data_IF_610595214083
#
_entry.id   IF_610595214083
#
_cell.length_a   1.000
_cell.length_b   1.000
_cell.length_c   1.000
_cell.angle_alpha   90.00
_cell.angle_beta   90.00
_cell.angle_gamma   90.00
#
_symmetry.space_group_name_H-M   'P 1'
#
loop_
_entity.id
_entity.type
_entity.pdbx_description
1 polymer ?
#
# COMPACT_ATOMS: atom_id res chain seq x y z
N UNK A 1 1.13 13.95 18.67
CA UNK A 1 0.30 14.71 18.05
C UNK A 1 -0.34 13.66 16.77
N UNK A 2 -0.03 13.45 15.71
CA UNK A 2 -0.51 12.62 14.74
C UNK A 2 -1.00 11.21 14.91
N UNK A 3 -0.46 10.38 16.25
CA UNK A 3 -0.85 9.45 17.03
C UNK A 3 -1.75 9.68 17.97
N UNK A 4 -1.56 10.60 18.82
CA UNK A 4 -2.88 11.00 19.01
C UNK A 4 -4.52 11.54 18.80
N UNK A 5 -4.32 12.06 17.09
CA UNK A 5 -5.54 11.98 16.65
C UNK A 5 -5.68 11.08 15.55
N UNK A 6 -5.34 9.80 15.53
CA UNK A 6 -5.43 8.72 14.94
C UNK A 6 -5.96 8.00 16.25
N UNK A 7 -5.94 7.62 17.12
CA UNK A 7 -6.15 7.01 18.72
C UNK A 7 -7.64 8.07 19.02
N UNK A 8 -7.68 9.79 19.05
CA UNK A 8 -8.77 9.86 19.17
C UNK A 8 -9.74 9.26 18.28
N UNK A 9 -10.03 9.31 16.85
CA UNK A 9 -10.58 8.90 15.69
C UNK A 9 -11.38 7.32 16.10
N UNK A 10 -9.71 6.61 16.28
CA UNK A 10 -10.42 5.20 17.31
C UNK A 10 -11.32 4.70 17.40
N UNK A 11 -11.08 6.02 19.00
CA UNK A 11 -12.01 5.98 20.39
C UNK A 11 -13.32 6.29 19.94
N UNK A 12 -14.26 7.58 18.87
CA UNK A 12 -14.70 8.26 18.41
C UNK A 12 -15.51 7.12 17.52
N UNK A 13 -14.87 6.13 17.26
CA UNK A 13 -15.60 4.98 16.33
C UNK A 13 -15.98 3.71 16.91
N UNK A 14 -15.54 3.53 18.43
CA UNK A 14 -15.35 2.54 19.53
C UNK A 14 -16.46 3.24 20.03
N UNK A 15 -16.81 4.33 20.72
CA UNK A 15 -18.02 4.87 21.14
C UNK A 15 -19.51 5.19 20.42
N UNK A 16 -19.28 5.14 18.82
CA UNK A 16 -20.10 5.12 18.04
C UNK A 16 -20.80 3.49 17.76
N UNK A 17 -19.89 2.54 17.93
CA UNK A 17 -19.99 1.01 17.89
C UNK A 17 -20.63 0.32 19.51
N UNK A 18 -20.39 1.25 20.40
CA UNK A 18 -20.55 0.69 21.74
C UNK A 18 -19.63 -0.43 22.31
N UNK A 19 -18.46 -0.28 21.97
CA UNK A 19 -16.91 -1.17 22.07
C UNK A 19 -16.21 -0.40 22.85
N UNK A 20 -15.79 -0.91 23.86
CA UNK A 20 -15.62 -0.83 25.44
C UNK A 20 -13.80 -0.58 24.99
N UNK A 21 -13.45 -1.82 24.65
CA UNK A 21 -11.98 -2.19 24.35
C UNK A 21 -11.94 -3.13 22.56
N UNK A 22 -10.88 -2.53 22.00
CA UNK A 22 -10.53 -2.76 20.67
C UNK A 22 -9.18 -3.32 20.80
N UNK A 23 -8.65 -4.79 20.11
CA UNK A 23 -7.76 -5.87 20.25
C UNK A 23 -7.63 -5.68 18.30
N UNK A 24 -6.10 -4.88 18.61
CA UNK A 24 -5.30 -4.52 16.80
C UNK A 24 -4.31 -5.26 16.92
N UNK A 25 -4.37 -6.36 16.23
CA UNK A 25 -3.22 -7.06 15.77
C UNK A 25 -2.18 -6.74 14.79
N UNK A 26 -0.52 -6.89 14.62
CA UNK A 26 0.16 -6.39 13.75
C UNK A 26 1.15 -7.68 13.90
N UNK A 27 1.76 -8.17 12.45
CA UNK A 27 3.10 -8.56 12.66
C UNK A 27 4.36 -8.05 11.91
N UNK A 28 5.66 -8.62 11.65
CA UNK A 28 6.28 -7.52 10.73
C UNK A 28 6.16 -7.29 9.25
N UNK A 29 4.95 -8.43 8.88
CA UNK A 29 4.53 -8.56 7.36
C UNK A 29 3.30 -7.26 7.22
N UNK A 30 2.63 -7.48 8.24
CA UNK A 30 1.17 -6.45 8.52
C UNK A 30 0.71 -5.94 9.81
N UNK A 31 1.13 -4.73 9.67
CA UNK A 31 1.41 -4.40 11.04
C UNK A 31 0.75 -2.98 11.13
N UNK A 32 -0.13 -2.80 9.75
CA UNK A 32 -1.34 -1.17 9.94
C UNK A 32 -1.94 -1.21 10.60
N UNK A 33 -2.94 -2.29 11.39
CA UNK A 33 -4.25 -2.07 12.30
C UNK A 33 -2.93 -1.51 14.04
N UNK A 34 -2.29 -2.37 14.12
CA UNK A 34 -1.88 -2.28 15.23
C UNK A 34 -1.33 -0.77 15.09
N UNK A 35 -0.30 -0.18 13.88
CA UNK A 35 0.62 1.06 13.96
C UNK A 35 -0.45 1.80 13.58
N UNK A 36 -1.76 2.02 13.63
CA UNK A 36 -2.87 2.44 13.74
C UNK A 36 -2.90 3.61 14.78
N UNK A 37 -2.94 2.61 16.01
CA UNK A 37 -3.14 2.34 17.06
C UNK A 37 -2.35 2.99 18.11
N UNK A 38 -0.79 2.67 17.57
CA UNK A 38 0.03 2.84 18.98
C UNK A 38 1.39 3.37 18.40
N UNK A 39 1.07 3.74 16.65
CA UNK A 39 2.36 4.05 15.73
C UNK A 39 3.89 3.75 16.12
N UNK A 40 3.92 2.63 16.12
CA UNK A 40 5.00 1.38 16.36
C UNK A 40 4.54 0.68 15.44
N UNK A 41 5.94 0.47 15.06
CA UNK A 41 6.16 -0.79 13.70
C UNK A 41 6.58 -1.91 13.88
N UNK A 42 6.43 -2.90 14.02
CA UNK A 42 7.11 -4.71 14.15
C UNK A 42 7.93 -4.79 13.27
N UNK A 43 9.36 -5.24 13.92
CA UNK A 43 10.51 -5.35 13.41
C UNK A 43 10.38 -7.32 13.45
N UNK A 44 9.90 -7.97 14.29
CA UNK A 44 10.02 -9.46 13.96
C UNK A 44 8.65 -9.64 15.63
N UNK A 45 8.04 -10.88 15.23
CA UNK A 45 7.23 -11.50 16.09
C UNK A 45 5.83 -10.73 15.77
N UNK A 46 5.23 -11.01 16.73
CA UNK A 46 3.91 -10.85 16.90
C UNK A 46 3.60 -9.31 17.75
N UNK A 47 2.60 -8.72 17.74
CA UNK A 47 1.96 -7.25 18.90
C UNK A 47 0.70 -7.56 18.55
N UNK A 48 0.12 -7.11 19.52
CA UNK A 48 -1.48 -6.73 19.69
C UNK A 48 -1.11 -5.67 20.56
N UNK A 49 -2.05 -4.27 20.06
CA UNK A 49 -2.39 -3.48 20.86
C UNK A 49 -3.96 -3.61 21.14
N UNK A 50 -3.92 -3.26 22.80
CA UNK A 50 -5.25 -3.00 23.13
C UNK A 50 -5.77 -1.94 23.74
N UNK A 51 -6.46 -1.13 22.65
CA UNK A 51 -6.83 0.06 23.06
C UNK A 51 -8.63 -0.03 23.98
N UNK A 52 -8.91 0.66 25.18
CA UNK A 52 -9.80 0.82 26.24
C UNK A 52 -10.45 2.55 25.31
N UNK A 53 -11.40 3.04 25.80
CA UNK A 53 -12.30 4.34 25.82
C UNK A 53 -11.52 5.44 26.29
N UNK A 54 -10.87 4.50 28.08
CA UNK A 54 -10.75 5.56 28.32
C UNK A 54 -9.04 5.70 29.15
N UNK A 55 -8.33 4.47 28.95
CA UNK A 55 -7.16 3.89 29.16
C UNK A 55 -5.92 4.40 28.02
N UNK A 56 -4.99 4.37 28.74
CA UNK A 56 -3.99 4.20 27.54
C UNK A 56 -4.18 3.31 26.18
N UNK A 57 -3.02 3.18 25.72
CA UNK A 57 -2.95 1.89 24.73
C UNK A 57 -2.16 1.09 25.80
N UNK A 58 -2.27 -0.60 25.54
CA UNK A 58 -1.49 -1.36 25.96
C UNK A 58 -0.92 -1.97 24.93
N UNK A 59 0.24 -2.29 24.95
CA UNK A 59 0.79 -2.95 23.72
C UNK A 59 1.43 -4.00 24.09
N UNK A 60 1.34 -5.33 23.63
CA UNK A 60 1.99 -6.22 23.75
C UNK A 60 2.95 -7.27 22.78
N UNK A 61 4.15 -7.47 23.38
CA UNK A 61 5.20 -7.96 22.16
C UNK A 61 5.47 -9.07 22.98
N UNK A 62 5.94 -10.09 21.75
CA UNK A 62 7.01 -11.38 22.12
C UNK A 62 8.23 -11.32 21.88
N UNK A 63 8.99 -9.95 21.17
CA UNK A 63 10.11 -9.96 20.61
C UNK A 63 10.75 -9.02 21.95
N UNK A 64 11.94 -9.34 22.49
CA UNK A 64 12.17 -8.01 23.27
C UNK A 64 13.32 -7.40 23.01
N UNK A 65 13.29 -7.03 21.56
CA UNK A 65 13.75 -6.23 20.42
C UNK A 65 13.00 -5.06 20.25
N UNK A 66 11.69 -5.78 20.04
CA UNK A 66 10.54 -4.44 19.67
C UNK A 66 10.13 -4.05 21.11
N UNK A 67 10.08 -4.79 22.22
CA UNK A 67 9.73 -4.37 23.16
C UNK A 67 10.39 -3.02 23.79
N UNK A 68 11.96 -3.18 23.77
CA UNK A 68 12.89 -2.12 23.91
C UNK A 68 12.77 -1.05 22.92
N UNK A 69 12.23 -1.27 21.62
CA UNK A 69 12.29 0.02 20.92
C UNK A 69 10.75 0.52 21.41
N UNK A 70 10.31 0.02 21.24
CA UNK A 70 8.15 0.42 21.80
C UNK A 70 8.34 1.45 22.57
N UNK A 71 9.53 1.19 24.08
CA UNK A 71 9.60 2.33 24.79
C UNK A 71 10.21 3.50 24.64
N UNK A 72 10.71 3.68 23.33
CA UNK A 72 10.72 5.12 22.15
C UNK A 72 10.14 5.58 21.56
N UNK A 73 9.80 4.71 20.83
CA UNK A 73 8.91 4.73 19.57
C UNK A 73 7.19 4.65 20.01
N UNK A 74 6.88 4.21 21.02
CA UNK A 74 5.37 4.30 21.41
C UNK A 74 5.06 5.23 22.78
N UNK A 75 6.06 5.90 23.62
CA UNK A 75 6.19 6.69 24.72
C UNK A 75 4.49 6.87 25.67
N UNK A 76 3.40 6.67 24.47
CA UNK A 76 2.47 6.99 25.01
C UNK A 76 1.49 5.49 25.13
N UNK A 77 1.95 4.47 24.93
CA UNK A 77 1.69 2.36 25.22
C UNK A 77 2.22 2.19 26.40
N UNK A 78 1.58 1.28 26.91
CA UNK A 78 1.99 0.97 28.04
C UNK A 78 2.43 -0.75 27.76
N UNK A 79 4.24 -1.08 27.89
CA UNK A 79 4.53 -1.61 27.01
C UNK A 79 4.53 -3.13 27.28
N UNK A 80 4.54 -4.14 27.31
CA UNK A 80 4.24 -5.85 27.63
C UNK A 80 5.18 -6.83 27.12
N UNK A 81 6.42 -6.59 27.64
CA UNK A 81 6.99 -7.70 26.66
C UNK A 81 6.22 -9.35 27.73
N UNK A 82 6.19 -10.53 26.72
CA UNK A 82 5.07 -11.35 26.69
C UNK A 82 5.92 -12.50 26.23
N UNK A 83 5.90 -13.69 26.52
CA UNK A 83 6.51 -14.85 25.97
C UNK A 83 5.14 -15.45 25.01
N UNK A 84 3.98 -15.29 25.05
CA UNK A 84 2.82 -15.45 23.98
C UNK A 84 1.93 -14.42 24.14
N UNK A 85 1.39 -13.74 22.80
CA UNK A 85 0.64 -12.48 23.12
C UNK A 85 -0.95 -13.22 23.21
N UNK A 86 -1.21 -13.87 22.57
CA UNK A 86 -2.73 -14.66 22.46
C UNK A 86 -2.79 -15.10 23.80
N UNK A 87 -2.34 -15.71 24.68
CA UNK A 87 -2.32 -16.17 26.09
C UNK A 87 -2.44 -14.64 26.87
N UNK A 88 -1.80 -13.77 26.99
CA UNK A 88 -1.56 -12.65 27.49
C UNK A 88 -2.66 -11.90 27.47
N UNK A 89 -2.89 -11.76 26.09
CA UNK A 89 -4.21 -10.89 25.94
C UNK A 89 -5.62 -11.71 25.89
N UNK A 90 -5.67 -12.91 25.89
CA UNK A 90 -6.45 -13.41 26.32
C UNK A 90 -6.84 -13.47 28.26
N UNK A 91 -5.94 -13.80 29.06
CA UNK A 91 -6.03 -13.28 30.33
C UNK A 91 -6.57 -11.44 30.15
N UNK A 92 -5.57 -10.72 29.50
CA UNK A 92 -6.40 -9.33 29.62
C UNK A 92 -7.88 -9.38 29.15
N UNK A 93 -8.56 -9.71 28.23
CA UNK A 93 -9.93 -9.99 28.15
C UNK A 93 -10.90 -10.86 29.22
N UNK A 94 -10.04 -11.51 29.74
CA UNK A 94 -11.01 -12.59 30.82
C UNK A 94 -11.08 -11.52 32.36
N UNK A 95 -10.16 -10.55 32.69
CA UNK A 95 -10.20 -9.38 33.38
C UNK A 95 -11.18 -8.49 33.09
N UNK A 96 -11.29 -8.18 31.98
CA UNK A 96 -12.20 -6.90 31.17
C UNK A 96 -13.91 -7.28 31.91
N UNK A 97 -13.55 -8.78 31.93
CA UNK A 97 -15.29 -9.08 32.56
C UNK A 97 -16.41 -8.98 31.25
N UNK A 98 -17.37 -8.12 31.48
CA UNK A 98 -18.70 -7.90 30.40
C UNK A 98 -18.21 -6.66 29.73
N UNK A 99 -16.89 -6.07 29.68
CA UNK A 99 -16.74 -5.23 28.54
C UNK A 99 -16.93 -5.72 27.12
N UNK A 100 -17.69 -4.93 26.52
CA UNK A 100 -18.03 -5.32 24.92
C UNK A 100 -16.37 -4.84 24.05
N UNK A 101 -16.02 -6.08 23.67
CA UNK A 101 -14.62 -6.22 22.95
C UNK A 101 -14.89 -6.50 21.27
N UNK A 102 -14.19 -6.07 20.97
CA UNK A 102 -13.71 -6.51 19.25
C UNK A 102 -12.38 -6.81 19.04
N UNK A 103 -12.11 -6.84 17.46
CA UNK A 103 -11.07 -6.99 17.30
C UNK A 103 -10.66 -6.91 15.73
N UNK A 104 -9.60 -6.01 15.43
CA UNK A 104 -9.16 -6.02 13.81
C UNK A 104 -7.82 -6.52 13.75
N UNK A 105 -7.29 -6.73 12.39
CA UNK A 105 -7.87 -7.49 11.18
C UNK A 105 -8.76 -9.23 12.35
N UNK A 106 -9.72 -9.14 12.39
CA UNK A 106 -10.25 -10.16 13.21
C UNK A 106 -9.78 -11.98 12.27
N UNK A 107 -10.10 -11.64 10.95
CA UNK A 107 -9.17 -12.83 10.36
C UNK A 107 -7.87 -13.12 10.21
N UNK A 108 -7.12 -12.53 10.75
CA UNK A 108 -5.48 -12.46 11.40
C UNK A 108 -5.44 -12.52 12.58
N UNK A 109 -6.02 -12.91 13.33
CA UNK A 109 -5.54 -13.02 15.00
C UNK A 109 -5.20 -14.18 15.17
N UNK A 110 -4.16 -14.46 15.90
CA UNK A 110 -3.62 -16.17 16.48
C UNK A 110 -4.69 -16.81 17.17
N UNK A 111 -4.06 -17.48 16.04
CA UNK A 111 -5.03 -18.91 16.53
C UNK A 111 -5.63 -19.81 17.94
N UNK A 112 -3.98 -19.63 18.59
CA UNK A 112 -4.36 -19.41 20.15
C UNK A 112 -5.26 -18.30 20.83
N UNK A 113 -5.53 -17.03 20.47
CA UNK A 113 -6.60 -16.18 20.83
C UNK A 113 -7.69 -16.75 20.74
N UNK A 114 -8.07 -17.09 19.43
CA UNK A 114 -9.21 -16.90 18.53
C UNK A 114 -10.28 -18.40 19.05
N UNK A 115 -9.69 -19.50 20.03
CA UNK A 115 -9.89 -20.73 20.59
C UNK A 115 -10.17 -20.40 21.90
N UNK A 116 -9.71 -19.33 22.46
CA UNK A 116 -10.49 -19.18 23.93
C UNK A 116 -11.71 -18.70 24.19
N UNK A 117 -12.31 -18.70 25.00
CA UNK A 117 -13.73 -18.39 25.51
C UNK A 117 -13.87 -16.58 25.40
N UNK A 118 -12.81 -16.09 26.00
CA UNK A 118 -12.76 -14.67 25.24
C UNK A 118 -12.55 -14.27 24.58
N UNK A 119 -11.61 -14.53 23.76
CA UNK A 119 -10.82 -14.87 22.12
C UNK A 119 -12.73 -14.83 20.99
N UNK A 120 -13.40 -15.61 21.35
CA UNK A 120 -14.12 -16.41 20.59
C UNK A 120 -16.06 -15.14 20.80
N UNK A 121 -15.49 -14.50 21.80
CA UNK A 121 -16.91 -13.31 22.11
C UNK A 121 -15.70 -12.49 21.59
N UNK A 122 -14.93 -11.64 21.17
CA UNK A 122 -14.68 -10.53 20.12
C UNK A 122 -15.61 -10.54 18.74
N UNK A 123 -15.74 -9.21 18.42
CA UNK A 123 -16.77 -9.05 17.65
C UNK A 123 -15.92 -8.76 16.67
N UNK A 124 -16.00 -8.76 15.39
CA UNK A 124 -15.64 -7.98 13.75
C UNK A 124 -15.26 -6.83 13.62
N UNK A 125 -14.53 -5.95 14.15
CA UNK A 125 -14.57 -4.56 13.68
C UNK A 125 -13.19 -4.44 12.29
N UNK A 126 -13.45 -5.16 12.03
CA UNK A 126 -12.19 -5.07 10.75
C UNK A 126 -12.82 -4.14 9.65
N UNK A 127 -13.89 -4.29 9.30
CA UNK A 127 -14.62 -2.99 8.30
C UNK A 127 -14.54 -1.71 8.85
N UNK A 128 -14.52 -1.54 10.23
CA UNK A 128 -14.49 0.17 10.74
C UNK A 128 -13.21 0.64 11.00
N UNK A 129 -12.47 -0.30 11.36
CA UNK A 129 -10.71 0.10 11.17
C UNK A 129 -10.22 -0.26 9.99
N UNK A 130 -10.64 -0.52 8.94
CA UNK A 130 -10.63 -0.19 7.69
C UNK A 130 -10.90 1.21 7.12
N UNK A 131 -11.91 1.59 7.43
CA UNK A 131 -12.47 2.86 6.91
C UNK A 131 -11.47 3.96 7.43
N UNK A 132 -10.92 3.39 8.80
CA UNK A 132 -10.22 4.39 8.99
C UNK A 132 -8.45 4.80 8.89
N UNK A 133 -8.14 3.83 8.03
CA UNK A 133 -7.29 3.33 7.38
C UNK A 133 -7.09 3.87 6.16
N UNK A 134 -8.45 3.82 5.50
CA UNK A 134 -8.68 4.43 4.54
C UNK A 134 -8.88 6.18 4.36
N UNK A 135 -9.58 6.82 5.38
CA UNK A 135 -9.36 8.25 5.98
C UNK A 135 -8.13 9.09 6.39
N UNK A 136 -7.43 9.40 5.52
CA UNK A 136 -6.11 9.57 6.12
C UNK A 136 -6.24 11.31 6.59
N UNK A 137 -5.82 11.01 7.72
CA UNK A 137 -5.22 12.89 8.88
C UNK A 137 -4.36 13.90 7.90
N UNK A 138 -4.89 15.03 7.19
CA UNK A 138 -3.28 15.88 7.14
C UNK A 138 -2.08 15.26 7.11
N UNK A 139 -1.86 15.27 7.91
CA UNK A 139 -0.26 14.72 9.00
C UNK A 139 0.01 13.75 7.72
N UNK A 140 -0.48 12.08 7.93
CA UNK A 140 -0.71 11.32 6.88
C UNK A 140 -0.35 11.32 5.99
N UNK A 141 -1.40 12.65 5.12
CA UNK A 141 -1.20 12.89 3.53
C UNK A 141 0.01 13.51 3.75
N UNK A 142 0.91 14.52 4.29
CA UNK A 142 1.78 15.18 4.24
C UNK A 142 3.43 14.14 4.56
N UNK A 143 3.16 13.14 5.16
CA UNK A 143 3.42 11.99 5.15
C UNK A 143 4.23 10.84 3.73
N UNK A 144 2.43 10.69 3.21
CA UNK A 144 2.46 10.04 1.76
C UNK A 144 3.31 11.08 1.13
N UNK A 145 2.86 11.88 0.65
CA UNK A 145 3.44 13.03 0.00
C UNK A 145 5.32 13.07 -0.14
N UNK A 146 5.73 13.26 0.92
CA UNK A 146 7.29 13.14 1.50
C UNK A 146 7.51 11.37 0.42
N UNK A 147 7.01 10.16 1.03
CA UNK A 147 7.34 8.97 0.50
C UNK A 147 7.12 9.26 -1.02
N UNK A 148 6.09 9.65 -1.90
CA UNK A 148 5.86 10.18 -3.71
C UNK A 148 6.91 10.78 -3.84
N UNK A 149 7.22 11.63 -3.19
CA UNK A 149 8.51 12.35 -3.71
C UNK A 149 10.25 11.64 -3.83
N UNK A 150 10.19 10.35 -2.25
CA UNK A 150 10.96 9.82 -2.65
C UNK A 150 11.08 8.61 -3.68
N UNK A 151 9.67 8.31 -4.14
CA UNK A 151 9.69 7.36 -5.28
C UNK A 151 9.69 7.94 -6.71
N UNK A 152 9.84 9.28 -6.34
CA UNK A 152 10.25 10.01 -7.93
C UNK A 152 11.79 10.24 -8.02
N UNK A 153 12.39 10.71 -6.86
CA UNK A 153 13.61 10.35 -6.77
C UNK A 153 14.58 8.75 -6.51
N UNK A 154 13.74 7.77 -6.66
CA UNK A 154 13.98 6.67 -6.48
C UNK A 154 14.36 5.54 -8.22
N UNK A 155 12.81 6.77 -9.07
CA UNK A 155 13.29 6.24 -10.24
C UNK A 155 13.84 7.24 -11.31
N UNK A 156 14.37 7.99 -10.97
CA UNK A 156 15.78 8.55 -11.45
C UNK A 156 16.72 7.64 -11.22
N UNK A 157 17.32 7.33 -10.12
CA UNK A 157 18.18 6.01 -10.08
C UNK A 157 17.63 4.64 -10.90
N UNK A 158 16.92 4.61 -10.72
CA UNK A 158 16.70 3.13 -11.86
C UNK A 158 16.35 3.40 -13.12
N UNK A 159 16.02 4.77 -13.67
CA UNK A 159 16.44 4.98 -15.15
C UNK A 159 17.80 5.38 -15.09
N UNK A 160 18.58 5.98 -13.98
CA UNK A 160 20.20 5.64 -14.44
C UNK A 160 20.49 4.72 -14.78
N UNK A 161 20.08 3.94 -13.79
CA UNK A 161 20.39 2.66 -13.67
C UNK A 161 20.71 1.20 -14.93
N UNK A 162 19.53 1.75 -15.16
CA UNK A 162 18.94 0.43 -16.64
C UNK A 162 19.52 0.96 -17.76
N UNK A 163 20.53 0.24 -18.31
CA UNK A 163 21.16 -0.37 -19.43
C UNK A 163 21.33 -1.47 -19.90
N UNK A 164 21.63 -1.83 -21.19
CA UNK A 164 21.67 -3.13 -21.77
C UNK A 164 22.74 -3.63 -21.11
N UNK A 165 22.81 -5.72 -20.61
CA UNK A 165 23.67 -6.08 -20.11
C UNK A 165 23.45 -5.89 -18.65
N UNK A 166 22.76 -5.11 -17.82
CA UNK A 166 22.87 -5.52 -16.12
C UNK A 166 21.60 -6.09 -16.13
N UNK A 167 21.72 -6.67 -14.75
CA UNK A 167 21.16 -7.67 -14.26
C UNK A 167 19.29 -7.07 -13.33
N UNK A 168 18.46 -7.76 -14.04
CA UNK A 168 17.18 -7.26 -12.87
C UNK A 168 18.04 -6.63 -11.26
N UNK A 169 18.49 -7.50 -10.88
CA UNK A 169 18.84 -7.68 -9.46
C UNK A 169 19.68 -5.90 -9.20
N UNK A 170 20.82 -6.26 -10.57
CA UNK A 170 21.66 -4.86 -10.36
C UNK A 170 21.04 -3.45 -10.00
N UNK A 171 19.66 -3.31 -10.58
CA UNK A 171 18.86 -2.12 -10.62
C UNK A 171 18.35 -1.95 -9.19
N UNK A 172 17.26 -2.83 -9.30
CA UNK A 172 16.54 -3.06 -8.34
C UNK A 172 18.05 -3.13 -6.72
N UNK A 173 19.11 -3.44 -6.48
CA UNK A 173 20.08 -2.88 -5.68
C UNK A 173 20.35 -1.83 -5.29
N UNK A 174 21.07 -0.94 -6.94
CA UNK A 174 21.04 0.43 -6.39
C UNK A 174 19.69 1.25 -6.49
N UNK A 175 18.32 1.40 -6.58
CA UNK A 175 17.28 1.73 -5.54
C UNK A 175 17.09 0.85 -4.36
N UNK A 176 17.22 0.28 -4.01
CA UNK A 176 17.57 0.00 -2.15
C UNK A 176 18.39 0.73 -1.96
N UNK A 177 19.37 0.78 -2.39
CA UNK A 177 20.28 1.81 -1.70
C UNK A 177 20.27 2.59 -1.36
N UNK A 178 19.93 3.05 -2.61
CA UNK A 178 19.84 4.80 -2.44
C UNK A 178 18.23 4.80 -1.60
N UNK A 179 17.39 4.63 -2.16
CA UNK A 179 15.84 4.83 -0.88
C UNK A 179 16.13 4.47 0.89
N UNK A 180 17.05 3.24 0.82
CA UNK A 180 17.15 3.29 2.44
C UNK A 180 18.34 4.03 2.37
N UNK A 181 19.13 4.81 2.00
CA UNK A 181 20.29 6.08 1.82
C UNK A 181 19.30 7.28 2.79
N UNK A 182 18.42 7.18 1.88
CA UNK A 182 17.24 8.33 2.17
C UNK A 182 16.21 8.29 2.81
N UNK A 183 16.32 7.29 3.93
CA UNK A 183 15.08 7.16 5.19
C UNK A 183 14.10 6.26 4.91
N UNK A 184 13.96 5.82 3.98
CA UNK A 184 12.73 4.64 3.52
C UNK A 184 13.39 3.29 4.52
N UNK A 185 12.39 2.81 5.30
CA UNK A 185 12.28 1.77 6.15
C UNK A 185 12.02 0.27 5.03
N UNK A 186 10.99 0.41 3.68
CA UNK A 186 10.58 -0.44 3.14
C UNK A 186 10.69 0.11 2.42
N UNK A 187 10.41 -0.86 1.48
CA UNK A 187 10.07 -0.54 -0.45
C UNK A 187 9.33 -2.02 -1.04
N UNK A 188 8.28 -1.69 -1.46
CA UNK A 188 8.00 -2.87 -1.80
C UNK A 188 8.07 -2.77 -3.69
N UNK A 189 8.89 -3.34 -4.06
CA UNK A 189 9.77 -3.28 -5.62
C UNK A 189 9.47 -4.53 -6.29
N UNK A 190 8.67 -4.49 -7.59
CA UNK A 190 8.52 -5.29 -8.80
C UNK A 190 8.83 -5.02 -10.01
N UNK A 191 9.84 -5.82 -10.75
CA UNK A 191 10.35 -5.49 -11.88
C UNK A 191 9.71 -6.83 -13.35
N UNK A 192 9.39 -5.88 -14.39
CA UNK A 192 9.35 -6.91 -15.73
C UNK A 192 10.36 -6.35 -16.37
N UNK A 193 11.26 -7.39 -17.35
CA UNK A 193 11.64 -6.23 -18.50
C UNK A 193 11.41 -7.63 -20.00
N UNK A 194 11.49 -6.90 -20.83
CA UNK A 194 11.56 -8.33 -22.25
C UNK A 194 10.53 -7.39 -22.90
N UNK A 195 9.60 -8.12 -23.74
CA UNK A 195 8.66 -7.85 -24.73
C UNK A 195 7.53 -8.67 -24.37
N UNK A 196 6.94 -9.36 -25.65
CA UNK A 196 5.76 -9.90 -25.98
C UNK A 196 5.58 -10.91 -24.90
N UNK A 197 6.56 -11.42 -24.77
CA UNK A 197 6.89 -12.94 -23.50
C UNK A 197 6.35 -13.03 -22.51
N UNK A 198 6.47 -11.19 -21.85
CA UNK A 198 6.09 -10.89 -20.35
C UNK A 198 4.85 -10.23 -20.32
N UNK A 199 4.23 -11.40 -19.71
CA UNK A 199 3.09 -10.94 -19.11
C UNK A 199 2.61 -10.56 -17.94
N UNK A 200 3.72 -9.79 -17.12
CA UNK A 200 3.64 -9.33 -15.72
C UNK A 200 4.78 -9.08 -15.18
N UNK A 201 5.09 -8.41 -13.77
CA UNK A 201 6.34 -8.11 -12.95
C UNK A 201 6.26 -8.91 -11.85
N UNK A 202 7.84 -9.46 -11.41
CA UNK A 202 8.26 -10.49 -10.70
C UNK A 202 8.93 -9.66 -9.60
N UNK A 203 9.69 -10.58 -8.75
CA UNK A 203 10.55 -10.24 -7.91
C UNK A 203 12.00 -10.22 -9.14
N UNK A 204 12.87 -9.42 -8.65
CA UNK A 204 14.15 -9.44 -9.73
C UNK A 204 14.50 -11.05 -10.24
N UNK A 205 15.44 -11.04 -11.05
CA UNK A 205 15.75 -12.00 -11.44
C UNK A 205 17.38 -11.83 -12.16
N UNK A 206 18.26 -12.78 -12.73
CA UNK A 206 19.15 -12.47 -13.11
C UNK A 206 19.26 -12.36 -14.78
N UNK A 207 18.05 -11.92 -15.41
CA UNK A 207 17.86 -11.80 -16.73
C UNK A 207 18.72 -10.31 -16.86
N UNK A 208 19.18 -10.63 -18.42
CA UNK A 208 20.19 -9.14 -18.31
C UNK A 208 19.10 -8.04 -19.38
N UNK A 209 19.35 -7.12 -19.40
CA UNK A 209 18.60 -6.38 -19.84
C UNK A 209 18.94 -5.95 -21.21
N UNK A 210 18.03 -5.89 -22.56
CA UNK A 210 18.73 -6.23 -23.73
C UNK A 210 18.01 -5.30 -24.79
N UNK A 211 18.59 -4.39 -25.56
CA UNK A 211 18.24 -3.46 -26.45
C UNK A 211 16.97 -3.41 -27.36
N UNK A 212 15.78 -2.66 -26.72
CA UNK A 212 14.26 -2.89 -27.41
C UNK A 212 13.63 -3.70 -26.29
N UNK A 213 13.94 -4.02 -25.05
CA UNK A 213 13.42 -4.49 -24.29
C UNK A 213 12.40 -3.40 -23.61
N UNK A 214 11.26 -3.48 -23.14
CA UNK A 214 10.62 -2.82 -22.41
C UNK A 214 10.77 -3.09 -20.82
N UNK A 215 11.34 -2.40 -20.01
CA UNK A 215 11.17 -2.58 -18.73
C UNK A 215 10.51 -1.89 -17.77
N UNK A 216 9.45 -2.74 -16.89
CA UNK A 216 8.58 -1.85 -16.10
C UNK A 216 9.02 -1.93 -14.49
N UNK A 217 8.50 -1.19 -13.77
CA UNK A 217 8.58 -1.44 -12.30
C UNK A 217 7.59 -0.12 -11.75
N UNK A 218 7.33 -0.90 -10.26
CA UNK A 218 6.33 -0.87 -9.40
C UNK A 218 7.03 0.01 -8.04
N UNK A 219 7.74 1.65 -7.56
CA UNK A 219 8.33 1.47 -6.80
C UNK A 219 7.69 2.27 -5.47
N UNK A 220 7.69 1.30 -4.53
CA UNK A 220 6.43 1.68 -3.11
C UNK A 220 7.44 2.06 -2.17
N UNK A 221 7.90 2.85 -1.55
CA UNK A 221 9.03 3.18 -0.86
C UNK A 221 8.43 3.93 0.25
N UNK A 222 8.51 3.66 1.67
CA UNK A 222 7.71 3.88 3.00
C UNK A 222 8.60 5.09 3.77
N UNK A 223 7.75 6.48 3.77
CA UNK A 223 8.79 7.59 5.19
C UNK A 223 7.18 6.91 6.33
N UNK A 224 8.00 6.83 7.69
CA UNK A 224 7.17 6.94 8.49
C UNK A 224 6.24 6.00 8.38
N UNK A 225 6.52 4.93 8.47
CA UNK A 225 5.47 4.03 7.86
C UNK A 225 4.92 3.84 6.86
N UNK A 226 4.58 5.29 6.23
CA UNK A 226 3.22 5.58 4.96
C UNK A 226 3.84 5.03 3.41
N UNK A 227 3.30 4.54 2.99
CA UNK A 227 3.91 3.96 1.40
C UNK A 227 3.27 5.48 0.86
N UNK A 228 4.18 5.34 -0.44
CA UNK A 228 3.33 5.87 -1.73
C UNK A 228 4.09 5.27 -2.88
N UNK A 229 3.23 5.08 -3.74
CA UNK A 229 3.93 4.31 -5.32
C UNK A 229 3.85 5.05 -6.45
N UNK A 230 5.20 4.53 -7.56
CA UNK A 230 5.28 4.85 -8.82
C UNK A 230 5.29 4.38 -9.87
N UNK A 231 4.68 3.98 -10.29
CA UNK A 231 4.46 2.58 -12.02
C UNK A 231 4.96 3.24 -13.01
N UNK A 232 6.12 2.99 -13.72
CA UNK A 232 6.52 3.34 -15.04
C UNK A 232 7.35 2.52 -15.85
N UNK A 233 7.21 2.66 -17.39
CA UNK A 233 7.74 1.75 -18.28
C UNK A 233 9.24 2.74 -18.87
N UNK A 234 9.84 1.69 -19.04
CA UNK A 234 11.07 2.47 -20.02
C UNK A 234 11.73 1.75 -21.07
N UNK A 235 12.53 2.11 -21.95
CA UNK A 235 12.73 1.55 -22.88
C UNK A 235 14.41 1.40 -23.17
N UNK A 236 15.24 0.07 -23.47
CA UNK A 236 16.25 0.11 -23.24
C UNK A 236 16.95 0.14 -25.05
N UNK A 237 17.36 1.39 -24.95
CA UNK A 237 17.65 1.56 -26.79
C UNK A 237 16.34 2.47 -27.21
N UNK A 238 16.10 2.81 -28.34
CA UNK A 238 14.55 3.93 -28.84
C UNK A 238 13.79 2.95 -28.92
N UNK A 239 12.86 3.36 -28.61
CA UNK A 239 11.11 3.04 -28.75
C UNK A 239 10.89 2.77 -29.92
N UNK A 240 10.41 1.67 -30.32
CA UNK A 240 9.51 1.17 -31.88
C UNK A 240 8.37 1.64 -31.77
N UNK A 241 8.22 2.01 -33.15
CA UNK A 241 6.24 2.70 -33.26
C UNK A 241 5.17 1.56 -32.27
N UNK A 242 5.85 0.86 -32.63
CA UNK A 242 4.68 -0.21 -31.57
C UNK A 242 4.63 0.32 -29.74
N UNK A 243 5.71 -0.05 -29.37
CA UNK A 243 5.85 0.47 -27.98
C UNK A 243 5.46 2.12 -28.00
N UNK A 244 5.88 2.84 -28.60
CA UNK A 244 5.07 4.54 -28.73
C UNK A 244 3.47 4.35 -29.06
N UNK A 245 3.09 3.83 -29.80
CA UNK A 245 1.71 3.48 -29.72
C UNK A 245 0.91 2.91 -28.80
N UNK A 246 1.55 1.78 -28.40
CA UNK A 246 0.76 1.10 -26.92
C UNK A 246 0.86 2.13 -25.93
N UNK A 247 1.90 2.72 -25.34
CA UNK A 247 2.16 3.84 -24.20
C UNK A 247 1.08 4.90 -24.40
N UNK A 248 0.97 5.24 -25.84
CA UNK A 248 -0.33 6.56 -25.48
C UNK A 248 -1.61 5.75 -25.25
N UNK A 249 -1.52 4.68 -25.31
CA UNK A 249 -3.23 3.93 -25.08
C UNK A 249 -3.14 3.73 -23.22
N UNK A 250 -1.85 3.16 -22.45
CA UNK A 250 -1.76 3.70 -21.28
C UNK A 250 -1.88 4.95 -20.49
N UNK A 251 -1.27 5.70 -21.09
CA UNK A 251 -1.51 7.37 -20.84
C UNK A 251 -2.63 7.97 -21.09
N UNK A 252 -3.37 7.60 -21.98
CA UNK A 252 -4.93 7.92 -21.89
C UNK A 252 -5.81 7.39 -21.05
N UNK A 253 -5.64 6.03 -20.44
CA UNK A 253 -6.04 5.03 -19.68
C UNK A 253 -5.62 5.79 -17.96
N UNK A 254 -4.89 6.00 -17.86
CA UNK A 254 -3.90 6.96 -16.65
C UNK A 254 -4.50 8.02 -16.28
N UNK A 255 -4.56 8.75 -17.44
CA UNK A 255 -5.41 10.10 -17.53
C UNK A 255 -7.13 10.46 -17.35
N UNK A 256 -7.78 8.96 -17.82
CA UNK A 256 -8.75 9.12 -17.89
C UNK A 256 -9.16 8.62 -16.44
N UNK A 257 -8.30 7.87 -15.68
CA UNK A 257 -8.99 7.00 -14.30
C UNK A 257 -8.41 8.11 -13.65
N UNK A 258 -7.37 9.04 -13.68
CA UNK A 258 -7.03 10.30 -12.59
C UNK A 258 -7.85 11.29 -12.81
N UNK A 259 -8.74 11.60 -13.68
CA UNK A 259 -9.89 12.77 -14.21
C UNK A 259 -10.89 12.17 -13.40
N UNK A 260 -11.52 11.01 -13.24
CA UNK A 260 -12.50 10.26 -12.64
C UNK A 260 -12.29 10.53 -11.08
N UNK A 261 -11.37 10.35 -10.49
CA UNK A 261 -11.36 10.28 -8.93
C UNK A 261 -11.74 12.21 -8.44
N UNK A 262 -12.97 11.37 -7.55
CA UNK A 262 -13.16 13.07 -6.77
C UNK A 262 -13.85 12.27 -5.86
N UNK A 263 -14.68 13.02 -4.82
CA UNK A 263 -15.68 12.83 -3.98
C UNK A 263 -16.87 12.72 -4.56
N UNK A 264 -17.49 10.96 -4.01
CA UNK A 264 -19.01 10.57 -4.17
C UNK A 264 -18.59 9.90 -5.42
N UNK A 265 -17.63 9.49 -6.34
CA UNK A 265 -17.25 8.64 -7.11
C UNK A 265 -17.29 6.87 -6.48
N UNK A 266 -17.37 6.14 -6.90
CA UNK A 266 -17.08 4.86 -6.63
C UNK A 266 -15.40 4.44 -6.90
N UNK A 267 -14.76 3.48 -6.55
CA UNK A 267 -13.78 2.77 -6.83
C UNK A 267 -13.68 2.09 -8.41
N UNK A 268 -14.97 1.48 -8.17
CA UNK A 268 -15.51 0.65 -9.93
C UNK A 268 -15.97 2.18 -10.77
N UNK A 269 -16.16 2.94 -10.26
CA UNK A 269 -16.60 4.44 -11.29
C UNK A 269 -14.85 4.75 -12.05
N UNK A 270 -13.77 4.49 -11.58
CA UNK A 270 -12.62 5.00 -11.63
C UNK A 270 -11.93 3.60 -12.34
N UNK A 271 -12.21 2.81 -12.25
CA UNK A 271 -11.51 1.04 -13.08
C UNK A 271 -12.29 1.23 -14.52
N UNK A 272 -14.03 1.39 -14.22
CA UNK A 272 -14.61 1.57 -15.49
C UNK A 272 -13.75 2.82 -16.24
N UNK A 273 -13.70 3.87 -15.97
CA UNK A 273 -13.26 4.99 -16.94
C UNK A 273 -11.47 4.78 -17.55
N UNK A 274 -10.91 3.89 -16.44
CA UNK A 274 -9.48 3.35 -17.03
C UNK A 274 -9.35 2.16 -18.69
N UNK A 275 -10.68 1.17 -18.31
CA UNK A 275 -10.69 -0.08 -18.77
C UNK A 275 -11.47 0.26 -19.81
N UNK A 276 -12.43 1.68 -20.18
CA UNK A 276 -13.04 1.82 -21.52
C UNK A 276 -12.34 2.57 -22.29
N UNK A 277 -11.14 2.95 -21.76
CA UNK A 277 -10.36 3.00 -22.62
C UNK A 277 -9.54 2.16 -23.55
N UNK A 278 -9.50 1.09 -22.98
CA UNK A 278 -8.42 0.02 -23.19
C UNK A 278 -9.47 -1.26 -24.05
N UNK A 279 -10.55 -0.82 -23.75
CA UNK A 279 -11.95 -1.48 -24.81
C UNK A 279 -12.30 -0.85 -25.53
N UNK A 280 -12.29 0.59 -25.56
CA UNK A 280 -11.65 1.14 -26.67
C UNK A 280 -10.79 0.98 -28.40
N UNK A 281 -10.04 0.76 -27.83
CA UNK A 281 -8.99 0.49 -28.83
C UNK A 281 -8.78 -1.12 -28.92
N UNK A 282 -9.84 -1.69 -28.43
CA UNK A 282 -9.88 -3.11 -29.00
C UNK A 282 -8.99 -4.52 -27.92
N UNK A 283 -8.70 -3.46 -26.80
CA UNK A 283 -7.83 -4.10 -25.89
C UNK A 283 -8.76 -5.24 -24.68
N UNK A 284 -9.96 -4.73 -24.40
CA UNK A 284 -10.82 -5.49 -23.35
C UNK A 284 -10.36 -6.68 -23.01
N UNK A 285 -10.08 -7.51 -23.96
CA UNK A 285 -10.10 -8.86 -23.51
C UNK A 285 -8.27 -8.87 -22.43
N UNK A 286 -8.04 -7.80 -22.28
CA UNK A 286 -6.26 -8.21 -21.43
C UNK A 286 -6.90 -7.12 -20.29
N UNK A 287 -8.25 -6.88 -19.89
CA UNK A 287 -8.73 -6.34 -18.83
C UNK A 287 -9.49 -6.99 -17.58
N UNK A 288 -8.55 -8.30 -17.75
CA UNK A 288 -9.65 -9.62 -16.98
C UNK A 288 -8.74 -10.16 -16.08
N UNK A 289 -9.09 -10.81 -14.94
CA UNK A 289 -8.47 -11.67 -14.52
C UNK A 289 -7.41 -12.55 -15.27
N UNK A 290 -6.79 -12.82 -16.46
CA UNK A 290 -6.78 -13.88 -16.52
C UNK A 290 -4.92 -12.70 -17.43
N UNK A 291 -5.18 -11.82 -17.09
CA UNK A 291 -4.38 -10.24 -17.02
C UNK A 291 -3.92 -10.06 -15.59
N UNK A 292 -3.77 -8.51 -15.86
CA UNK A 292 -4.27 -7.96 -14.50
C UNK A 292 -5.44 -6.48 -14.42
N UNK A 293 -6.73 -6.76 -13.56
CA UNK A 293 -7.95 -6.25 -13.76
C UNK A 293 -8.15 -5.27 -13.00
N UNK A 294 -7.02 -4.98 -11.74
CA UNK A 294 -6.87 -3.87 -10.40
C UNK A 294 -6.31 -2.86 -11.32
N UNK A 295 -7.38 -1.73 -11.50
CA UNK A 295 -6.80 -0.46 -11.68
C UNK A 295 -5.35 0.33 -10.82
N UNK A 296 -5.79 -0.11 -9.61
CA UNK A 296 -4.79 0.48 -8.34
C UNK A 296 -5.78 0.10 -6.92
N UNK A 297 -5.20 0.86 -6.38
CA UNK A 297 -5.43 0.46 -4.84
C UNK A 297 -5.26 1.44 -3.49
N UNK A 298 -5.63 1.37 -2.57
CA UNK A 298 -5.14 2.42 -1.25
C UNK A 298 -3.66 1.88 -0.81
N UNK A 299 -3.33 3.22 -0.41
CA UNK A 299 -1.73 3.02 0.13
C UNK A 299 -2.26 4.48 2.01
N UNK A 300 -1.02 3.99 2.51
CA UNK A 300 -0.90 4.10 3.38
C UNK A 300 0.17 3.88 4.41
N UNK A 301 -0.34 3.23 5.61
CA UNK A 301 0.20 1.96 6.67
C UNK A 301 0.62 0.59 6.12
N UNK A 302 -0.27 0.38 5.26
CA UNK A 302 0.54 -0.56 4.29
C UNK A 302 0.25 -0.30 2.66
N UNK A 303 1.11 -1.16 1.96
CA UNK A 303 1.44 -0.66 0.76
C UNK A 303 0.05 -1.15 -0.36
N UNK A 304 -0.68 -1.95 0.00
CA UNK A 304 -0.88 -2.48 -0.94
C UNK A 304 -2.95 -2.13 -0.09
N UNK A 305 -3.41 -1.37 0.25
CA UNK A 305 -4.53 -1.26 0.59
C UNK A 305 -5.81 -0.76 0.54
N UNK A 306 -6.81 -1.17 1.12
CA UNK A 306 -8.22 -0.68 1.00
C UNK A 306 -8.71 1.04 -0.26
N UNK A 307 -9.06 1.56 -0.97
CA UNK A 307 -10.66 0.23 -1.86
C UNK A 307 -9.06 0.27 -3.07
N UNK A 308 -9.75 -1.42 -3.23
CA UNK A 308 -9.23 -1.72 -4.50
C UNK A 308 -10.00 -0.99 -5.69
N UNK A 309 -8.85 -0.72 -6.72
CA UNK A 309 -9.52 0.13 -7.68
C UNK A 309 -10.02 -0.88 -8.56
N UNK A 310 -11.31 -1.49 -8.76
CA UNK A 310 -11.94 -2.62 -9.03
C UNK A 310 -13.47 -2.37 -9.53
N UNK A 311 -13.81 -2.97 -10.83
CA UNK A 311 -15.17 -2.48 -12.01
C UNK A 311 -16.43 -3.20 -10.63
N UNK A 312 -15.95 -3.63 -9.56
CA UNK A 312 -17.18 -4.76 -8.48
C UNK A 312 -16.91 -4.06 -7.46
N UNK A 313 -16.11 -2.61 -7.16
CA UNK A 313 -15.76 -2.50 -5.57
C UNK A 313 -16.79 -1.28 -5.87
N UNK A 314 -17.58 -0.82 -5.00
CA UNK A 314 -18.55 0.41 -5.01
C UNK A 314 -18.12 1.18 -4.11
N UNK A 315 -16.92 0.92 -3.12
CA UNK A 315 -16.23 1.95 -2.13
C UNK A 315 -16.66 3.49 -2.95
N UNK A 316 -17.23 4.16 -2.19
CA UNK A 316 -17.19 5.39 -2.48
C UNK A 316 -16.23 6.47 -2.24
N UNK A 317 -15.09 7.01 -3.17
CA UNK A 317 -14.24 8.17 -2.54
C UNK A 317 -14.67 9.36 -2.01
N UNK A 318 -13.65 9.73 -1.14
CA UNK A 318 -13.99 10.97 -0.25
C UNK A 318 -12.76 11.50 -0.01
N UNK A 319 -12.68 12.59 0.40
CA UNK A 319 -11.49 13.91 0.69
C UNK A 319 -10.63 13.06 1.97
N UNK A 320 -9.20 13.12 1.54
CA UNK A 320 -7.99 12.32 2.28
C UNK A 320 -7.89 10.70 1.75
N UNK A 321 -8.89 10.03 1.47
CA UNK A 321 -8.38 9.05 0.32
C UNK A 321 -7.00 8.99 -0.43
N UNK A 322 -5.63 7.87 -0.34
CA UNK A 322 -4.61 8.33 -0.84
C UNK A 322 -4.78 6.66 -1.18
N UNK A 323 -4.50 7.37 -2.93
CA UNK A 323 -4.63 5.48 -3.59
C UNK A 323 -3.55 5.88 -4.67
N UNK A 324 -2.86 4.72 -4.96
CA UNK A 324 -2.44 4.99 -6.50
C UNK A 324 -3.40 4.27 -7.64
N UNK A 325 -3.56 5.02 -9.07
CA UNK A 325 -4.29 4.89 -9.90
C UNK A 325 -3.19 4.10 -11.35
N UNK A 326 -3.60 2.93 -11.77
CA UNK A 326 -2.70 2.52 -12.42
C UNK A 326 -3.21 1.53 -13.21
N UNK A 327 -3.10 1.59 -14.96
CA UNK A 327 -4.03 0.99 -15.62
C UNK A 327 -2.64 -0.17 -15.84
N UNK A 328 -1.78 -0.88 -15.17
CA UNK A 328 -1.12 -1.91 -15.34
C UNK A 328 -1.77 -2.95 -16.10
N UNK A 329 -1.26 -3.77 -17.44
CA UNK A 329 -1.97 -4.58 -18.07
C UNK A 329 -1.09 -5.29 -19.50
N UNK A 330 -1.37 -6.07 -19.74
CA UNK A 330 -0.25 -7.00 -20.59
C UNK A 330 -1.12 -6.05 -22.62
N UNK A 331 -0.33 -6.00 -23.84
CA UNK A 331 -0.38 -5.27 -24.88
C UNK A 331 0.19 -6.45 -25.42
N UNK A 332 -1.17 -7.09 -26.51
CA UNK A 332 -0.72 -8.47 -27.99
C UNK A 332 0.60 -7.70 -28.42
N UNK A 333 0.72 -6.47 -28.73
CA UNK A 333 1.84 -6.29 -29.79
C UNK A 333 3.31 -6.13 -28.61
N UNK A 334 3.53 -5.59 -27.76
CA UNK A 334 4.51 -5.01 -26.90
C UNK A 334 4.61 -5.57 -25.90
N UNK A 335 3.77 -6.36 -25.24
CA UNK A 335 4.38 -7.04 -23.69
C UNK A 335 3.35 -6.38 -22.58
N UNK A 336 3.67 -6.59 -21.32
CA UNK A 336 3.65 -5.60 -20.06
C UNK A 336 3.85 -4.81 -20.17
N UNK A 337 2.80 -3.70 -19.87
CA UNK A 337 3.09 -2.22 -19.68
C UNK A 337 2.64 -1.29 -17.90
N UNK A 338 3.42 -0.90 -17.71
CA UNK A 338 2.68 0.00 -16.03
C UNK A 338 2.85 1.61 -16.51
N UNK A 339 1.77 2.22 -16.31
CA UNK A 339 1.99 3.52 -15.80
C UNK A 339 1.09 3.91 -14.55
N UNK A 340 1.35 4.66 -13.61
CA UNK A 340 0.92 4.91 -12.45
C UNK A 340 1.21 5.89 -11.43
N UNK A 341 -0.21 6.99 -11.36
CA UNK A 341 0.40 8.07 -9.81
C UNK A 341 0.12 7.59 -8.62
N UNK A 342 0.56 7.94 -7.47
CA UNK A 342 -0.10 8.53 -6.29
C UNK A 342 -0.82 9.68 -6.18
N UNK A 343 -1.84 9.25 -6.17
CA UNK A 343 -2.69 10.67 -5.52
C UNK A 343 -3.99 11.01 -4.58
N UNK A 344 -4.37 11.90 -4.37
CA UNK A 344 -4.84 11.78 -2.62
C UNK A 344 -6.34 12.85 -3.36
N UNK A 345 -7.60 12.15 -2.73
CA UNK A 345 -8.66 12.83 -3.03
C UNK A 345 -8.88 14.27 -2.14
N UNK A 346 -9.53 15.09 -3.06
CA UNK A 346 -9.30 16.18 -2.47
C UNK A 346 -10.86 16.89 -2.71
N UNK A 347 -11.34 17.57 -1.95
CA UNK A 347 -12.60 18.28 -1.60
C UNK A 347 -13.74 18.46 -3.42
N UNK A 348 -12.89 18.56 -4.44
CA UNK A 348 -13.08 18.77 -5.54
C UNK A 348 -12.68 17.51 -6.64
N UNK A 349 -11.82 17.06 -6.51
CA UNK A 349 -11.30 16.37 -7.18
C UNK A 349 -10.16 15.17 -6.66
N UNK A 350 -8.80 15.33 -7.24
CA UNK A 350 -7.76 14.81 -6.49
C UNK A 350 -6.52 15.75 -6.71
N UNK A 351 -5.33 15.50 -5.96
CA UNK A 351 -3.87 16.11 -6.18
C UNK A 351 -3.14 15.06 -6.53
N UNK A 352 -2.37 14.89 -7.67
CA UNK A 352 -1.46 14.15 -8.47
C UNK A 352 0.21 14.07 -7.19
N UNK A 353 0.67 13.48 -6.84
CA UNK A 353 1.98 13.39 -5.56
C UNK A 353 3.08 13.46 -6.34
N UNK A 354 3.14 12.39 -7.37
CA UNK A 354 4.33 12.01 -8.43
C UNK A 354 4.11 13.00 -9.49
N UNK A 355 5.85 13.45 -9.04
CA UNK A 355 6.39 14.32 -10.10
C UNK A 355 6.89 14.14 -11.63
N UNK A 356 7.27 12.72 -11.50
CA UNK A 356 7.93 12.22 -12.84
C UNK A 356 7.19 12.25 -13.86
N UNK A 357 7.65 12.79 -15.18
CA UNK A 357 6.58 12.59 -16.19
C UNK A 357 6.18 11.04 -16.57
N UNK A 358 5.08 11.65 -17.17
CA UNK A 358 4.18 10.14 -18.04
C UNK A 358 4.92 10.03 -19.11
N UNK A 359 5.89 9.55 -19.59
CA UNK A 359 6.26 9.47 -20.40
C UNK A 359 7.06 8.06 -20.85
N UNK A 360 7.37 7.58 -21.86
CA UNK A 360 7.53 6.50 -22.14
C UNK A 360 9.50 6.72 -22.53
N UNK A 361 10.18 6.49 -21.17
CA UNK A 361 11.61 6.90 -20.99
C UNK A 361 12.25 6.42 -21.98
N UNK A 362 13.43 6.77 -22.92
CA UNK A 362 14.63 5.73 -23.91
C UNK A 362 15.60 5.78 -22.73
N UNK A 363 16.85 4.92 -22.59
CA UNK A 363 17.32 5.15 -21.87
C UNK A 363 18.84 4.05 -22.91
N UNK A 364 19.83 4.35 -22.63
CA UNK A 364 21.08 4.01 -23.52
C UNK A 364 21.44 2.68 -23.60
N UNK A 365 21.31 1.79 -25.02
CA UNK A 365 21.00 0.73 -24.98
C UNK A 365 22.74 -0.17 -24.47
#
# INVERSE_FOLDING_TARGET
MLAEERLNRLRSAMGKAQIDAMVLYGNAWQGDYLRYASDFGILEGHGIAVVTRDEGVQLFLDSAADAERAEVEAPGADIHLVRDVARAVSAWLDRAGNRTTAAAPRGFLPHGLTETDSGKRLADATAAVDELLMHKLPGEVATIRSAARLADEGYEVFKAAARSGRRQYELVADVEAFLRANGSADNFMIIGSGGRDVYGMAPPSERRLAPGDLVTTELTPSIGGYYAQICRTLVIGEANAAQKRAFSVYREALEAGIAAVRPGVTAADVARAENDVFRKYGLGDYVTNKYTRVRGHGMGLFADSKPHILEDVDTKLVPGMALIVHPNTYHPEVGYMVLGDAVVVTDTGCEVLCGTPRDLFEVPA
#
